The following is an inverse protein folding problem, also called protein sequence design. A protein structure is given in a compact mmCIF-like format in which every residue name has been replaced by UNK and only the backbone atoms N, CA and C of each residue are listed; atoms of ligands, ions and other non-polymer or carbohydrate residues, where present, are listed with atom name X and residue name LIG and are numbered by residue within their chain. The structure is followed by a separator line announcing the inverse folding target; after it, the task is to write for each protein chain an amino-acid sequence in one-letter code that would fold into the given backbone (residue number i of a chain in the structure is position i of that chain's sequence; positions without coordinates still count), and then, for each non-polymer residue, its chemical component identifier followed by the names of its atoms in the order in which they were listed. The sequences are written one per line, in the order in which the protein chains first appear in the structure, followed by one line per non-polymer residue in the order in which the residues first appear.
data_IF_848689314920
#
_entry.id   IF_848689314920
#
_cell.length_a   1.000
_cell.length_b   1.000
_cell.length_c   1.000
_cell.angle_alpha   90.00
_cell.angle_beta   90.00
_cell.angle_gamma   90.00
#
_symmetry.space_group_name_H-M   'P 1'
#
loop_
_entity.id
_entity.type
_entity.pdbx_description
1 polymer ?
#
# COMPACT_ATOMS: atom_id res chain seq x y z
N UNK A 1 -34.57 -31.77 66.66
CA UNK A 1 -33.85 -31.92 65.41
C UNK A 1 -33.33 -30.73 65.10
N UNK A 2 -31.74 -30.48 65.28
CA UNK A 2 -31.27 -29.91 64.40
C UNK A 2 -30.87 -30.03 62.77
N UNK A 3 -31.64 -29.10 61.85
CA UNK A 3 -31.75 -29.41 60.92
C UNK A 3 -30.27 -27.98 60.02
N UNK A 4 -29.09 -28.21 60.39
CA UNK A 4 -28.32 -27.41 59.44
C UNK A 4 -27.89 -27.97 57.64
N UNK A 5 -28.73 -26.97 57.08
CA UNK A 5 -28.50 -26.55 55.65
C UNK A 5 -27.15 -26.44 55.76
N UNK A 6 -26.30 -27.53 54.73
CA UNK A 6 -24.89 -27.28 53.94
C UNK A 6 -24.88 -26.51 52.78
N UNK A 7 -24.74 -25.14 53.06
CA UNK A 7 -24.21 -24.38 51.98
C UNK A 7 -22.70 -24.59 51.17
N UNK A 8 -22.63 -25.08 50.15
CA UNK A 8 -21.39 -25.31 49.18
C UNK A 8 -20.70 -24.16 48.70
N UNK A 9 -20.27 -23.29 49.32
CA UNK A 9 -19.61 -22.38 48.81
C UNK A 9 -18.31 -22.29 48.17
N UNK A 10 -18.69 -22.51 46.66
CA UNK A 10 -17.98 -23.22 45.15
C UNK A 10 -17.38 -21.89 45.74
N UNK A 11 -15.65 -21.72 45.58
CA UNK A 11 -14.25 -21.36 45.72
C UNK A 11 -14.28 -21.86 44.32
N UNK A 12 -14.96 -20.78 43.39
CA UNK A 12 -14.48 -21.11 41.96
C UNK A 12 -13.12 -20.06 41.59
N UNK A 13 -12.07 -20.32 42.46
CA UNK A 13 -10.53 -19.89 42.26
C UNK A 13 -10.13 -20.86 41.26
N UNK A 14 -10.10 -20.58 39.82
CA UNK A 14 -9.43 -21.60 38.92
C UNK A 14 -7.98 -20.61 38.36
N UNK A 15 -7.26 -21.14 39.27
CA UNK A 15 -5.91 -20.51 39.39
C UNK A 15 -5.21 -20.62 38.14
N UNK A 16 -5.55 -22.06 37.27
CA UNK A 16 -5.21 -22.15 35.75
C UNK A 16 -5.78 -21.71 34.71
N UNK A 17 -6.77 -20.66 35.10
CA UNK A 17 -7.74 -19.92 34.41
C UNK A 17 -7.14 -18.25 34.26
N UNK A 18 -6.83 -18.19 35.05
CA UNK A 18 -5.93 -16.83 35.61
C UNK A 18 -4.45 -17.10 34.43
N UNK A 19 -3.64 -17.67 34.86
CA UNK A 19 -2.42 -18.34 33.86
C UNK A 19 -2.70 -17.99 32.58
N UNK A 20 -3.53 -18.98 32.27
CA UNK A 20 -3.98 -19.17 30.60
C UNK A 20 -4.13 -17.78 29.93
N UNK A 21 -5.10 -17.14 30.93
CA UNK A 21 -5.19 -15.96 30.34
C UNK A 21 -3.82 -14.89 30.12
N UNK A 22 -3.02 -14.66 30.88
CA UNK A 22 -2.18 -14.84 31.16
C UNK A 22 -1.24 -14.85 29.95
N UNK A 23 -0.98 -16.09 29.61
CA UNK A 23 0.00 -16.98 28.38
C UNK A 23 -0.70 -16.34 26.98
N UNK A 24 -1.97 -16.50 27.18
CA UNK A 24 -2.92 -15.90 25.96
C UNK A 24 -2.19 -14.23 25.51
N UNK A 25 -2.65 -13.90 26.87
CA UNK A 25 -2.08 -12.22 26.42
C UNK A 25 -0.80 -11.96 25.97
N UNK A 26 0.03 -12.60 26.93
CA UNK A 26 1.40 -12.53 26.35
C UNK A 26 1.54 -13.33 24.58
N UNK A 27 1.10 -14.07 24.10
CA UNK A 27 1.06 -14.35 23.04
C UNK A 27 0.95 -13.49 21.97
N UNK A 28 -0.98 -12.96 22.19
CA UNK A 28 -1.10 -11.75 21.48
C UNK A 28 0.16 -10.61 21.11
N UNK A 29 0.58 -10.14 22.47
CA UNK A 29 1.24 -9.15 23.05
C UNK A 29 2.44 -9.54 21.71
N UNK A 30 3.56 -10.54 21.75
CA UNK A 30 4.38 -10.95 21.39
C UNK A 30 3.94 -10.84 19.30
N UNK A 31 3.20 -11.75 19.17
CA UNK A 31 2.42 -11.74 18.23
C UNK A 31 2.37 -10.24 17.36
N UNK A 32 1.84 -9.47 18.02
CA UNK A 32 1.78 -7.92 18.05
C UNK A 32 3.16 -7.38 17.54
N UNK A 33 4.19 -7.46 18.22
CA UNK A 33 5.63 -7.05 18.38
C UNK A 33 6.07 -7.80 17.26
N UNK A 34 6.06 -8.67 17.01
CA UNK A 34 6.96 -9.27 15.93
C UNK A 34 6.20 -8.74 14.11
N UNK A 35 4.59 -8.93 14.27
CA UNK A 35 4.17 -8.58 13.15
C UNK A 35 4.66 -7.09 12.69
N UNK A 36 4.71 -6.25 13.91
CA UNK A 36 4.91 -5.15 13.78
C UNK A 36 6.26 -4.48 13.11
N UNK A 37 7.78 -5.31 13.50
CA UNK A 37 8.95 -5.49 13.20
C UNK A 37 9.07 -5.38 11.79
N UNK A 38 8.19 -6.92 11.56
CA UNK A 38 8.07 -7.57 9.93
C UNK A 38 7.75 -6.36 9.14
N UNK A 39 6.46 -5.80 9.26
CA UNK A 39 5.51 -4.87 8.96
C UNK A 39 6.80 -3.61 8.28
N UNK A 40 7.57 -3.21 9.84
CA UNK A 40 8.71 -2.10 9.81
C UNK A 40 9.62 -2.14 8.18
N UNK A 41 10.28 -3.13 8.83
CA UNK A 41 11.27 -4.21 7.59
C UNK A 41 10.90 -3.94 6.23
N UNK A 42 9.76 -4.54 5.62
CA UNK A 42 9.17 -5.12 4.32
C UNK A 42 8.56 -3.77 4.16
N UNK A 43 7.66 -3.05 4.23
CA UNK A 43 7.21 -1.72 3.83
C UNK A 43 8.12 -0.77 3.19
N UNK A 44 9.08 -0.51 3.67
CA UNK A 44 9.96 0.85 3.04
C UNK A 44 10.09 0.37 1.53
N UNK A 45 10.83 -0.87 1.61
CA UNK A 45 11.18 -2.38 0.50
C UNK A 45 10.07 -2.56 -0.63
N UNK A 46 9.06 -2.63 0.02
CA UNK A 46 7.45 -2.61 -0.49
C UNK A 46 7.31 -0.98 -1.46
N UNK A 47 7.30 0.07 -0.37
CA UNK A 47 7.36 1.43 -0.92
C UNK A 47 8.36 1.65 -2.28
N UNK A 48 9.34 1.56 -1.87
CA UNK A 48 10.34 1.66 -3.19
C UNK A 48 10.25 1.19 -4.09
N UNK A 49 9.69 -0.38 -4.32
CA UNK A 49 9.72 -0.82 -5.66
C UNK A 49 8.42 -0.40 -6.42
N UNK A 50 7.30 -0.28 -5.58
CA UNK A 50 5.63 0.10 -6.33
C UNK A 50 5.87 1.81 -6.59
N UNK A 51 6.70 2.46 -6.05
CA UNK A 51 6.91 4.23 -6.35
C UNK A 51 7.71 4.55 -7.31
N UNK A 52 8.73 3.02 -7.90
CA UNK A 52 9.93 2.88 -8.95
C UNK A 52 9.10 2.65 -10.35
N UNK A 53 8.26 1.55 -9.99
CA UNK A 53 7.24 1.51 -11.35
C UNK A 53 6.25 2.52 -11.65
N UNK A 54 5.74 2.62 -10.32
CA UNK A 54 4.43 3.90 -10.96
C UNK A 54 5.10 5.44 -12.13
N UNK A 55 6.89 5.64 -11.10
CA UNK A 55 7.58 6.26 -11.95
C UNK A 55 7.96 6.21 -13.39
N UNK A 56 8.55 4.88 -13.50
CA UNK A 56 8.98 4.22 -14.44
C UNK A 56 7.57 4.58 -15.49
N UNK A 57 6.18 3.40 -15.36
CA UNK A 57 5.02 3.22 -15.98
C UNK A 57 4.57 5.00 -16.85
N UNK A 58 4.51 6.30 -15.16
CA UNK A 58 4.28 7.40 -15.32
C UNK A 58 4.95 8.15 -17.01
N UNK A 59 6.63 8.38 -16.72
CA UNK A 59 7.45 8.89 -17.24
C UNK A 59 7.08 8.09 -19.05
N UNK A 60 6.93 6.35 -18.93
CA UNK A 60 6.67 6.46 -20.57
C UNK A 60 5.21 6.76 -20.94
N UNK A 61 4.40 7.19 -20.25
CA UNK A 61 2.90 7.20 -20.80
C UNK A 61 2.67 8.64 -20.92
N UNK A 62 4.06 9.72 -20.41
CA UNK A 62 3.86 10.59 -20.87
C UNK A 62 4.95 11.50 -22.06
N UNK A 63 5.95 9.97 -22.02
CA UNK A 63 6.69 10.32 -23.27
C UNK A 63 5.78 9.98 -24.79
N UNK A 64 4.86 8.73 -24.45
CA UNK A 64 3.88 8.36 -25.46
C UNK A 64 2.63 9.53 -25.51
N UNK A 65 2.53 10.34 -24.56
CA UNK A 65 1.17 11.40 -24.65
C UNK A 65 1.76 12.84 -25.54
N UNK A 66 3.60 12.58 -25.35
CA UNK A 66 4.22 14.11 -25.78
C UNK A 66 4.39 13.80 -27.69
N UNK A 67 4.43 12.31 -27.58
CA UNK A 67 4.94 11.67 -29.25
C UNK A 67 3.82 11.82 -30.06
N UNK A 68 2.26 11.32 -29.45
CA UNK A 68 1.22 11.86 -29.94
C UNK A 68 1.21 13.47 -30.32
N UNK A 69 0.82 14.22 -29.01
CA UNK A 69 1.15 15.65 -29.41
C UNK A 69 1.95 16.58 -30.57
N UNK A 70 2.96 15.61 -30.75
CA UNK A 70 4.30 16.57 -31.54
C UNK A 70 3.48 15.99 -32.89
N UNK A 71 2.71 14.69 -33.62
CA UNK A 71 1.92 14.65 -34.48
C UNK A 71 0.57 14.93 -35.09
N UNK A 72 -0.02 15.50 -33.80
CA UNK A 72 -1.21 15.98 -34.09
C UNK A 72 -0.83 17.30 -34.23
N UNK A 73 0.39 17.77 -33.67
CA UNK A 73 0.60 19.58 -34.02
C UNK A 73 1.36 19.70 -35.35
N UNK A 74 1.88 18.87 -36.22
CA UNK A 74 2.34 18.99 -37.28
C UNK A 74 1.09 18.03 -38.63
N UNK A 75 0.07 18.25 -38.42
CA UNK A 75 -0.87 17.82 -38.83
C UNK A 75 -1.22 15.94 -39.33
N UNK A 76 -0.41 15.26 -38.38
CA UNK A 76 -0.26 14.28 -39.03
C UNK A 76 -1.35 13.61 -39.36
N UNK A 77 -1.45 12.41 -39.91
CA UNK A 77 -2.83 11.57 -40.43
C UNK A 77 -2.08 10.17 -39.93
N UNK A 78 -3.67 9.11 -39.69
CA UNK A 78 -3.25 7.86 -39.89
C UNK A 78 -4.18 6.66 -40.69
N UNK A 79 -3.85 5.63 -41.15
CA UNK A 79 -4.99 4.85 -41.68
C UNK A 79 -5.07 4.06 -40.53
N UNK A 80 -6.41 3.91 -40.63
CA UNK A 80 -7.63 3.09 -39.70
C UNK A 80 -8.61 2.74 -40.46
N UNK A 81 -8.58 1.30 -41.05
CA UNK A 81 -9.63 0.54 -41.69
C UNK A 81 -9.54 1.00 -43.01
N UNK A 82 -8.56 1.74 -43.66
CA UNK A 82 -8.53 2.37 -45.32
C UNK A 82 -8.90 3.66 -45.04
N UNK A 83 -9.68 4.23 -43.82
CA UNK A 83 -9.78 6.04 -43.93
C UNK A 83 -8.81 6.79 -43.14
N UNK A 84 -8.09 7.47 -44.00
CA UNK A 84 -7.13 8.30 -43.50
C UNK A 84 -7.58 9.53 -42.77
N UNK A 85 -7.68 9.62 -41.39
CA UNK A 85 -7.93 10.25 -40.07
C UNK A 85 -7.07 11.24 -39.47
N UNK A 86 -7.40 12.63 -39.49
CA UNK A 86 -6.27 13.57 -38.74
C UNK A 86 -5.79 13.29 -37.06
N UNK A 87 -4.49 12.92 -37.15
CA UNK A 87 -4.18 12.68 -35.68
C UNK A 87 -4.96 13.53 -34.41
N UNK A 88 -5.60 13.44 -33.37
CA UNK A 88 -6.48 14.31 -32.92
C UNK A 88 -5.09 14.29 -31.99
N UNK A 89 -5.17 15.77 -31.16
CA UNK A 89 -4.57 15.93 -29.96
C UNK A 89 -4.47 14.88 -28.50
N UNK A 90 -3.92 14.50 -27.67
CA UNK A 90 -3.71 13.93 -26.78
C UNK A 90 -4.81 14.71 -25.05
N UNK A 91 -5.76 14.00 -24.57
CA UNK A 91 -5.94 14.12 -23.80
C UNK A 91 -5.07 15.14 -22.61
N UNK A 92 -5.14 16.23 -22.25
CA UNK A 92 -4.23 16.99 -21.23
C UNK A 92 -4.42 16.57 -20.01
N UNK A 93 -5.76 16.05 -19.41
CA UNK A 93 -6.00 15.55 -18.29
C UNK A 93 -5.59 14.16 -17.93
N UNK A 94 -4.73 13.46 -18.76
CA UNK A 94 -4.04 12.18 -18.59
C UNK A 94 -2.65 12.49 -18.66
N UNK A 95 -1.89 13.81 -19.28
CA UNK A 95 -0.57 14.26 -18.98
C UNK A 95 -0.55 15.07 -17.94
N UNK A 96 -1.72 15.53 -17.18
CA UNK A 96 -1.43 16.51 -15.60
C UNK A 96 -2.00 15.08 -14.74
N UNK A 97 -1.95 14.07 -14.96
CA UNK A 97 -2.16 13.07 -14.14
C UNK A 97 -1.07 12.17 -13.73
N UNK A 98 -0.66 11.85 -15.10
CA UNK A 98 0.95 11.58 -15.04
C UNK A 98 1.93 12.15 -14.30
N UNK A 99 1.70 13.19 -14.98
CA UNK A 99 2.70 14.30 -14.30
C UNK A 99 3.01 14.51 -12.54
N UNK A 100 1.49 14.49 -12.01
CA UNK A 100 1.43 14.31 -10.50
C UNK A 100 2.09 12.81 -10.11
N UNK A 101 1.40 11.93 -10.79
CA UNK A 101 2.24 10.86 -10.14
C UNK A 101 3.67 10.19 -10.38
N UNK A 102 4.33 11.02 -11.37
CA UNK A 102 5.67 11.45 -11.35
C UNK A 102 6.17 12.24 -9.70
N UNK A 103 5.45 13.35 -9.62
CA UNK A 103 5.66 14.14 -8.26
C UNK A 103 5.38 13.22 -7.01
N UNK A 104 4.55 12.21 -6.97
CA UNK A 104 4.13 11.67 -5.73
C UNK A 104 4.90 10.28 -5.98
N UNK A 105 5.58 9.62 -6.75
CA UNK A 105 6.30 8.56 -7.04
C UNK A 105 7.85 8.87 -6.61
N UNK A 106 8.44 10.34 -7.20
CA UNK A 106 9.53 10.81 -6.47
C UNK A 106 9.40 10.97 -4.95
N UNK A 107 8.31 11.58 -4.34
CA UNK A 107 8.05 11.70 -3.01
C UNK A 107 7.99 10.35 -2.17
N UNK A 108 7.37 9.36 -2.98
CA UNK A 108 7.29 7.81 -2.34
C UNK A 108 8.89 7.30 -2.40
N UNK A 109 9.77 7.67 -3.05
CA UNK A 109 10.94 6.90 -3.38
C UNK A 109 12.12 7.68 -1.93
N UNK A 110 11.89 8.73 -1.74
CA UNK A 110 12.35 9.93 -1.13
C UNK A 110 12.16 9.55 0.85
N UNK A 111 10.92 8.74 0.58
CA UNK A 111 10.21 8.45 1.94
C UNK A 111 11.20 7.43 2.13
N UNK A 112 10.56 6.55 0.93
CA UNK A 112 11.30 4.74 1.27
C UNK A 112 13.04 4.87 1.78
N UNK A 113 13.44 5.70 1.01
CA UNK A 113 14.89 5.57 1.32
C UNK A 113 14.92 6.63 2.86
N UNK A 114 14.82 7.05 3.30
CA UNK A 114 14.64 8.08 4.44
C UNK A 114 14.13 6.79 5.55
N UNK A 115 12.92 5.97 5.34
CA UNK A 115 12.78 4.91 6.13
C UNK A 115 13.69 3.50 5.91
N UNK A 116 13.94 3.46 5.38
CA UNK A 116 15.30 2.73 4.69
C UNK A 116 16.27 3.00 5.76
N UNK A 117 16.27 4.22 5.92
CA UNK A 117 17.88 4.37 6.76
C UNK A 117 17.66 4.36 8.44
N UNK A 118 16.32 4.61 8.69
CA UNK A 118 16.37 4.75 10.18
C UNK A 118 15.67 3.60 10.50
N UNK A 119 15.85 2.23 9.78
CA UNK A 119 15.74 0.97 10.41
C UNK A 119 17.13 -0.11 10.44
#
# INVERSE_FOLDING_TARGET
MNNKRRVYVYNGSSGLGCLGLILVLALLIFLFIFFTKLFIQLFPTLLLILSIILLVSSIYNLWQWRKKDKHAQAGGFIEVDGVIEPIEAPDNQAKDYHTQRIFTSIAGIIIALLLMKYL
#
